data_IF_337293563673
#
_entry.id   IF_337293563673
#
_cell.length_a   1.000
_cell.length_b   1.000
_cell.length_c   1.000
_cell.angle_alpha   90.00
_cell.angle_beta   90.00
_cell.angle_gamma   90.00
#
_symmetry.space_group_name_H-M   'P 1'
#
loop_
_entity.id
_entity.type
_entity.pdbx_description
1 polymer ?
#
# COMPACT_ATOMS: atom_id res chain seq x y z
N UNK A 1 -2.80 -27.80 7.41
CA UNK A 1 -1.69 -26.31 6.58
C UNK A 1 -2.53 -25.48 6.19
N UNK A 2 -2.67 -24.24 6.93
CA UNK A 2 -2.74 -23.02 6.47
C UNK A 2 -2.35 -22.22 5.27
N UNK A 3 -3.22 -22.41 4.16
CA UNK A 3 -2.85 -21.69 2.86
C UNK A 3 -2.77 -19.99 2.61
N UNK A 4 -1.76 -19.79 3.39
CA UNK A 4 -1.96 -18.17 3.88
C UNK A 4 -2.38 -17.29 2.40
N UNK A 5 -3.36 -16.67 1.81
CA UNK A 5 -2.77 -15.68 0.67
C UNK A 5 -1.50 -14.98 0.35
N UNK A 6 -0.74 -15.52 -0.45
CA UNK A 6 0.48 -14.75 -0.57
C UNK A 6 0.15 -13.66 -1.23
N UNK A 7 0.03 -12.60 -0.44
CA UNK A 7 0.21 -11.48 -0.98
C UNK A 7 1.03 -11.09 -1.41
N UNK A 8 1.64 -10.50 -2.47
CA UNK A 8 2.75 -10.01 -3.33
C UNK A 8 2.50 -8.52 -3.00
N UNK A 9 1.39 -8.31 -2.49
CA UNK A 9 1.48 -6.28 -2.20
C UNK A 9 2.21 -5.76 -1.27
N UNK A 10 2.63 -4.69 -1.17
CA UNK A 10 3.28 -4.07 -0.07
C UNK A 10 2.42 -3.24 1.15
N UNK A 11 2.99 -3.80 2.40
CA UNK A 11 2.34 -2.69 3.38
C UNK A 11 2.63 -1.52 3.60
N UNK A 12 1.78 -0.62 3.22
CA UNK A 12 2.02 1.14 3.94
C UNK A 12 1.73 1.34 5.19
N UNK A 13 2.65 2.09 5.49
CA UNK A 13 2.59 2.32 6.83
C UNK A 13 3.20 3.82 6.81
N UNK A 14 2.42 4.46 8.03
CA UNK A 14 2.80 6.38 8.15
C UNK A 14 3.28 6.30 9.20
N UNK A 15 4.93 6.43 8.86
CA UNK A 15 5.84 7.23 9.73
C UNK A 15 5.89 8.13 10.39
N UNK A 16 5.12 9.47 9.99
CA UNK A 16 5.33 10.66 9.78
C UNK A 16 3.89 11.39 9.54
N UNK A 17 4.24 12.93 10.12
CA UNK A 17 2.71 13.85 9.16
C UNK A 17 2.36 13.64 7.89
N UNK A 18 3.74 13.59 7.25
CA UNK A 18 4.06 14.15 5.54
C UNK A 18 4.98 12.82 5.30
N UNK A 19 5.24 11.55 6.11
CA UNK A 19 6.06 10.80 5.12
C UNK A 19 5.30 9.27 5.63
N UNK A 20 5.31 8.28 4.25
CA UNK A 20 4.52 7.13 4.44
C UNK A 20 5.90 6.28 4.20
N UNK A 21 6.01 4.81 5.01
CA UNK A 21 6.72 3.62 4.59
C UNK A 21 6.10 2.51 4.02
N UNK A 22 6.27 1.71 3.37
CA UNK A 22 5.98 0.36 2.97
C UNK A 22 6.88 -0.84 3.45
N UNK A 23 6.61 -1.51 3.96
CA UNK A 23 7.20 -2.86 4.06
C UNK A 23 7.15 -4.24 2.64
N UNK A 24 8.22 -4.99 2.71
CA UNK A 24 7.87 -5.91 1.29
C UNK A 24 7.06 -6.57 1.82
N UNK A 25 6.40 -7.50 0.95
CA UNK A 25 5.10 -8.25 1.01
C UNK A 25 6.15 -9.20 1.79
N UNK A 26 5.38 -10.51 2.76
CA UNK A 26 5.83 -11.67 3.58
C UNK A 26 6.29 -12.66 2.87
N UNK A 27 5.36 -12.83 2.05
CA UNK A 27 5.73 -13.89 0.76
C UNK A 27 6.80 -13.50 -0.03
N UNK A 28 7.34 -12.73 0.17
CA UNK A 28 8.72 -11.87 -1.09
C UNK A 28 9.93 -13.06 -0.25
N UNK A 29 10.88 -13.19 -1.12
CA UNK A 29 11.87 -14.19 -1.06
C UNK A 29 12.88 -13.42 -0.74
N UNK A 30 13.48 -13.96 0.68
CA UNK A 30 14.63 -13.64 1.49
C UNK A 30 15.67 -14.28 1.01
N UNK A 31 16.97 -13.62 0.98
CA UNK A 31 17.27 -11.99 1.38
C UNK A 31 17.26 -10.91 0.93
N UNK A 32 16.37 -9.82 0.91
CA UNK A 32 15.89 -9.03 0.43
C UNK A 32 17.27 -8.48 -0.58
N UNK A 33 18.65 -8.34 -0.15
CA UNK A 33 19.36 -8.21 -0.61
C UNK A 33 20.08 -8.57 -2.14
N UNK A 34 19.35 -10.27 -2.18
CA UNK A 34 19.59 -10.76 -3.51
C UNK A 34 18.45 -10.58 -4.44
N UNK A 35 17.13 -10.50 -3.26
CA UNK A 35 15.88 -10.42 -4.23
C UNK A 35 15.29 -8.69 -4.46
N UNK A 36 16.12 -7.20 -4.71
CA UNK A 36 15.39 -6.26 -4.78
C UNK A 36 14.54 -6.12 -5.50
N UNK A 37 13.22 -5.12 -4.76
CA UNK A 37 11.89 -5.21 -5.48
C UNK A 37 12.15 -3.23 -5.42
N UNK A 38 11.61 -3.46 -6.84
CA UNK A 38 11.61 -2.05 -7.56
C UNK A 38 9.91 -1.30 -7.12
N UNK A 39 9.85 -0.48 -6.59
CA UNK A 39 8.79 -0.14 -6.03
C UNK A 39 8.32 1.45 -7.08
N UNK A 40 6.71 1.38 -7.16
CA UNK A 40 6.26 2.41 -7.83
C UNK A 40 4.85 3.10 -7.48
N UNK A 41 5.43 4.69 -6.66
CA UNK A 41 4.48 5.50 -6.10
C UNK A 41 4.05 6.27 -6.86
N UNK A 42 2.02 6.28 -6.64
CA UNK A 42 1.25 7.24 -7.60
C UNK A 42 0.89 8.10 -6.76
N UNK A 43 1.15 9.87 -6.76
CA UNK A 43 0.57 9.95 -5.73
C UNK A 43 -0.37 10.83 -6.71
N UNK A 44 -1.94 11.18 -5.97
CA UNK A 44 -3.24 11.67 -6.22
C UNK A 44 -3.34 12.99 -5.52
N UNK A 45 -3.60 13.66 -5.69
CA UNK A 45 -4.09 15.09 -5.36
C UNK A 45 -5.49 15.31 -5.11
N UNK A 46 -6.05 15.06 -3.77
CA UNK A 46 -7.53 15.72 -3.57
C UNK A 46 -8.61 14.44 -3.85
N UNK A 47 -9.68 15.18 -3.61
CA UNK A 47 -10.71 13.92 -3.86
C UNK A 47 -11.46 14.10 -5.00
N UNK A 48 -10.02 14.06 -6.15
CA UNK A 48 -10.54 14.57 -7.63
C UNK A 48 -10.23 12.81 -8.14
N UNK A 49 -10.15 11.87 -7.97
CA UNK A 49 -10.27 10.76 -8.08
C UNK A 49 -11.16 9.99 -6.95
N UNK A 50 -12.01 9.36 -7.66
CA UNK A 50 -13.21 8.32 -6.89
C UNK A 50 -12.79 6.71 -6.81
N UNK A 51 -12.09 6.69 -8.21
CA UNK A 51 -11.48 5.38 -8.32
C UNK A 51 -10.27 5.12 -7.98
N UNK A 52 -9.39 5.39 -6.68
CA UNK A 52 -8.76 5.50 -6.54
C UNK A 52 -7.48 5.45 -7.17
N UNK A 53 -6.08 4.28 -7.42
CA UNK A 53 -5.48 3.62 -7.89
C UNK A 53 -5.59 3.94 -9.43
N UNK A 54 -6.79 3.41 -9.90
CA UNK A 54 -6.86 3.66 -11.20
C UNK A 54 -6.96 4.79 -12.08
N UNK A 55 -6.55 6.00 -11.19
CA UNK A 55 -7.27 7.13 -11.92
C UNK A 55 -6.05 7.83 -12.89
N UNK A 56 -6.37 7.54 -14.14
CA UNK A 56 -5.17 8.01 -14.60
C UNK A 56 -5.53 9.64 -15.44
N UNK A 57 -5.18 10.27 -14.78
CA UNK A 57 -5.58 11.60 -14.67
C UNK A 57 -4.35 12.45 -15.31
N UNK A 58 -4.01 13.64 -15.46
CA UNK A 58 -2.82 13.90 -15.86
C UNK A 58 -2.12 14.41 -14.95
N UNK A 59 -2.96 15.03 -13.62
CA UNK A 59 -2.48 15.19 -12.34
C UNK A 59 -2.17 14.02 -11.55
N UNK A 60 -1.77 12.74 -12.07
CA UNK A 60 -1.11 11.78 -11.41
C UNK A 60 0.26 11.75 -11.30
N UNK A 61 1.00 12.23 -10.57
CA UNK A 61 2.67 11.66 -10.38
C UNK A 61 2.99 10.58 -10.30
N UNK A 62 3.77 9.57 -11.19
CA UNK A 62 4.05 8.37 -10.73
C UNK A 62 5.79 8.27 -10.77
N UNK A 63 6.19 7.88 -9.39
CA UNK A 63 7.57 7.71 -9.43
C UNK A 63 8.00 6.30 -8.81
N UNK A 64 9.17 5.84 -9.63
CA UNK A 64 9.81 4.79 -9.51
C UNK A 64 11.36 5.02 -8.16
N UNK A 65 10.83 4.10 -7.34
CA UNK A 65 11.89 4.46 -6.44
C UNK A 65 12.22 2.79 -5.76
N UNK A 66 13.41 2.62 -5.42
CA UNK A 66 14.05 1.56 -4.50
C UNK A 66 13.89 1.09 -3.13
N UNK A 67 13.89 3.09 -2.93
CA UNK A 67 13.86 3.38 -1.04
C UNK A 67 12.04 3.01 -0.67
N UNK A 68 12.38 2.52 0.61
CA UNK A 68 10.63 2.19 0.89
C UNK A 68 9.96 2.89 1.97
N UNK A 69 10.41 4.53 1.40
CA UNK A 69 9.87 5.30 2.03
C UNK A 69 9.82 6.37 0.84
N UNK A 70 8.75 7.37 1.24
CA UNK A 70 8.25 8.67 0.58
C UNK A 70 7.89 9.81 0.94
N UNK A 71 8.08 10.82 0.77
CA UNK A 71 7.64 12.42 1.45
C UNK A 71 6.34 12.19 0.53
N UNK A 72 5.59 12.89 1.32
CA UNK A 72 4.15 13.04 0.81
C UNK A 72 3.46 14.55 1.29
N UNK A 73 2.85 15.22 0.07
CA UNK A 73 1.88 16.38 0.89
C UNK A 73 1.02 16.03 1.41
N UNK A 74 0.41 16.99 2.42
CA UNK A 74 -0.98 16.48 2.78
C UNK A 74 -2.47 16.58 2.38
N UNK A 75 -2.84 15.78 2.50
CA UNK A 75 -4.33 15.53 1.94
C UNK A 75 -4.36 14.22 0.56
N UNK A 76 -3.07 13.99 -0.13
CA UNK A 76 -2.80 13.11 -1.05
C UNK A 76 -3.48 11.73 -0.81
N UNK A 77 -3.80 10.86 -2.03
CA UNK A 77 -4.20 9.39 -1.97
C UNK A 77 -2.87 8.64 -3.09
N UNK A 78 -1.98 7.82 -2.03
CA UNK A 78 -0.73 7.45 -2.41
C UNK A 78 -1.03 5.86 -3.08
N UNK A 79 -0.57 5.46 -3.82
CA UNK A 79 -0.77 4.02 -4.21
C UNK A 79 0.58 3.68 -4.73
N UNK A 80 0.67 2.48 -4.38
CA UNK A 80 2.31 1.83 -4.23
C UNK A 80 2.14 0.13 -4.40
N UNK A 81 2.98 -0.02 -5.80
CA UNK A 81 2.89 -1.19 -6.03
C UNK A 81 4.46 -1.39 -6.28
N UNK A 82 5.08 -2.92 -6.41
CA UNK A 82 6.06 -3.57 -6.65
C UNK A 82 6.04 -4.27 -7.32
N UNK A 83 7.60 -4.69 -8.06
CA UNK A 83 7.99 -5.25 -8.94
C UNK A 83 9.25 -5.50 -8.69
N UNK A 84 9.51 -6.68 -9.07
CA UNK A 84 10.79 -7.66 -9.22
C UNK A 84 12.09 -6.57 -9.81
N UNK A 85 13.01 -6.09 -9.35
CA UNK A 85 14.06 -5.22 -9.79
C UNK A 85 14.88 -6.05 -10.91
N UNK A 86 15.12 -7.12 -10.61
CA UNK A 86 15.76 -8.20 -11.53
C UNK A 86 15.50 -8.97 -12.32
N UNK A 87 13.73 -8.84 -12.45
CA UNK A 87 12.86 -9.24 -13.55
C UNK A 87 12.41 -8.61 -14.27
N UNK A 88 11.39 -8.81 -15.37
CA UNK A 88 10.99 -8.45 -16.11
C UNK A 88 9.54 -8.74 -15.72
N UNK A 89 9.54 -9.07 -14.75
CA UNK A 89 7.82 -9.46 -14.36
C UNK A 89 6.79 -8.34 -14.18
N UNK A 90 5.64 -8.66 -14.39
CA UNK A 90 4.51 -7.79 -14.15
C UNK A 90 4.76 -7.05 -12.82
N UNK A 91 3.81 -5.79 -12.70
CA UNK A 91 3.76 -5.12 -11.48
C UNK A 91 2.67 -5.66 -10.51
N UNK A 92 2.92 -5.79 -9.22
CA UNK A 92 1.97 -6.01 -7.97
C UNK A 92 0.45 -5.07 -8.43
N UNK A 93 -0.59 -5.31 -7.77
CA UNK A 93 -1.37 -4.57 -7.93
C UNK A 93 -1.25 -3.03 -7.06
N UNK A 94 -2.35 -2.12 -7.08
CA UNK A 94 -1.97 -1.16 -6.32
C UNK A 94 -2.49 -0.80 -5.15
N UNK A 95 -1.42 -0.79 -3.60
CA UNK A 95 -1.87 -0.77 -2.20
C UNK A 95 -2.30 0.94 -2.45
N UNK A 96 -3.73 0.74 -1.98
CA UNK A 96 -3.74 2.66 -1.98
C UNK A 96 -3.49 2.76 -0.20
N UNK A 97 -3.24 4.22 -0.07
CA UNK A 97 -2.98 4.52 1.08
C UNK A 97 -3.32 6.36 1.00
N UNK A 98 -4.85 6.51 1.95
CA UNK A 98 -5.45 7.99 2.12
C UNK A 98 -4.47 8.50 3.39
N UNK A 99 -4.54 9.78 3.40
CA UNK A 99 -3.84 10.49 4.08
C UNK A 99 -5.17 11.26 4.43
N UNK A 100 -5.85 10.33 5.46
CA UNK A 100 -6.60 11.44 6.15
C UNK A 100 -6.34 11.91 7.45
N UNK A 101 -6.75 13.15 7.28
CA UNK A 101 -6.20 13.74 8.95
C UNK A 101 -7.67 13.47 10.32
N UNK A 102 -8.36 12.38 10.00
CA UNK A 102 -9.06 11.75 10.77
C UNK A 102 -8.64 11.13 11.52
N UNK A 103 -8.30 11.25 12.84
CA UNK A 103 -7.46 9.83 13.49
C UNK A 103 -8.35 8.72 13.51
N UNK A 104 -7.73 7.82 14.17
CA UNK A 104 -8.74 6.98 14.68
C UNK A 104 -9.85 6.42 14.45
N UNK A 105 -9.98 5.50 13.28
CA UNK A 105 -11.03 4.76 12.65
C UNK A 105 -10.43 3.39 12.38
N UNK A 106 -8.95 2.34 12.70
CA UNK A 106 -8.89 1.33 12.03
C UNK A 106 -9.74 0.42 12.92
N UNK A 107 -10.14 0.62 14.48
CA UNK A 107 -11.01 -0.25 15.31
C UNK A 107 -11.96 -0.73 15.00
N UNK A 108 -12.43 -0.95 13.86
CA UNK A 108 -14.24 -1.21 13.25
C UNK A 108 -14.30 -2.45 12.71
N UNK A 109 -13.03 -2.82 12.17
CA UNK A 109 -13.75 -3.85 10.93
C UNK A 109 -12.99 -5.51 11.76
N UNK A 110 -12.36 -5.22 13.10
CA UNK A 110 -12.55 -6.59 14.29
C UNK A 110 -13.36 -7.33 15.18
N UNK A 111 -14.45 -6.07 15.78
CA UNK A 111 -15.65 -6.52 16.70
C UNK A 111 -16.46 -6.64 15.60
N UNK A 112 -16.87 -6.77 14.20
CA UNK A 112 -18.28 -7.60 13.83
C UNK A 112 -18.42 -9.09 13.95
N UNK A 113 -16.65 -9.94 14.04
CA UNK A 113 -16.88 -11.37 13.83
C UNK A 113 -16.90 -11.60 15.53
N UNK A 114 -16.92 -11.56 16.07
CA UNK A 114 -17.34 -11.99 17.73
C UNK A 114 -18.48 -11.46 18.69
N UNK A 115 -19.52 -11.10 17.56
CA UNK A 115 -21.01 -11.36 18.12
C UNK A 115 -22.25 -12.38 18.14
N UNK A 116 -21.28 -13.40 16.60
CA UNK A 116 -22.42 -14.07 16.79
C UNK A 116 -21.96 -15.61 17.22
N UNK A 117 -21.17 -15.98 18.04
CA UNK A 117 -21.16 -17.72 18.58
C UNK A 117 -21.67 -17.29 20.27
N UNK A 118 -22.72 -16.42 20.60
CA UNK A 118 -23.19 -16.55 22.18
C UNK A 118 -24.81 -16.88 21.91
N UNK A 119 -25.70 -18.04 22.07
CA UNK A 119 -26.83 -18.03 22.06
C UNK A 119 -27.20 -18.51 20.34
N UNK A 120 -27.58 -20.02 20.37
CA UNK A 120 -27.85 -21.29 20.55
C UNK A 120 -27.46 -22.29 20.98
#
# INVERSE_FOLDING_TARGET
>A
MLSLPLSNNVSIKKVNSSTIEWSYPVSWNRPISYFPLSFQVKEIEGRKCKNGCTCDSPYTEVHTTESSQWSVKAKVTVCVRAQDALCDSPWSDWTEYRLNNKGNKRGRREKQKKKKNVSQ
#
